data_IF_844773789150
#
_entry.id   IF_844773789150
#
_cell.length_a   1.000
_cell.length_b   1.000
_cell.length_c   1.000
_cell.angle_alpha   90.00
_cell.angle_beta   90.00
_cell.angle_gamma   90.00
#
_symmetry.space_group_name_H-M   'P 1'
#
loop_
_entity.id
_entity.type
_entity.pdbx_description
1 polymer ?
#
# COMPACT_ATOMS: atom_id res chain seq x y z
N UNK A 1 3.25 -12.91 -19.86
CA UNK A 1 2.36 -12.31 -18.15
C UNK A 1 2.15 -11.25 -17.24
N UNK A 2 0.65 -11.23 -17.37
CA UNK A 2 -0.34 -9.55 -16.66
C UNK A 2 0.92 -9.04 -15.63
N UNK A 3 1.58 -8.43 -16.30
CA UNK A 3 2.37 -7.78 -15.19
C UNK A 3 1.71 -6.73 -13.77
N UNK A 4 0.51 -7.25 -13.83
CA UNK A 4 -0.30 -6.54 -12.55
C UNK A 4 -1.38 -7.32 -11.85
N UNK A 5 -1.25 -8.66 -12.12
CA UNK A 5 -1.70 -9.79 -11.31
C UNK A 5 -0.30 -10.21 -9.95
N UNK A 6 -1.27 -10.35 -9.17
CA UNK A 6 -0.32 -11.29 -8.41
C UNK A 6 0.65 -12.59 -8.83
N UNK A 7 0.85 -13.44 -7.58
CA UNK A 7 1.77 -14.51 -8.06
C UNK A 7 1.14 -15.71 -8.41
N UNK A 8 -0.22 -15.47 -7.82
CA UNK A 8 -1.52 -16.29 -7.75
C UNK A 8 -2.22 -16.07 -9.14
N UNK A 9 -2.04 -15.07 -9.66
CA UNK A 9 -2.73 -14.66 -10.83
C UNK A 9 -3.98 -14.14 -10.59
N UNK A 10 -4.14 -13.41 -9.47
CA UNK A 10 -5.49 -12.64 -9.19
C UNK A 10 -4.55 -10.78 -8.88
N UNK A 11 -5.72 -10.35 -9.16
CA UNK A 11 -5.73 -8.65 -8.74
C UNK A 11 -6.20 -8.57 -7.50
N UNK A 12 -6.92 -9.22 -6.76
CA UNK A 12 -7.16 -9.08 -5.19
C UNK A 12 -6.96 -10.24 -4.91
N UNK A 13 -5.98 -10.15 -3.37
CA UNK A 13 -5.68 -11.26 -2.48
C UNK A 13 -5.35 -10.86 -1.41
N UNK A 14 -7.19 -10.52 -0.17
CA UNK A 14 -7.27 -9.81 0.97
C UNK A 14 -7.90 -10.54 2.08
N UNK A 15 -6.89 -10.82 2.84
CA UNK A 15 -7.75 -11.78 4.15
C UNK A 15 -7.35 -10.15 5.24
N UNK A 16 -8.71 -11.04 5.98
CA UNK A 16 -8.93 -9.57 6.85
C UNK A 16 -10.17 -10.50 8.08
N UNK A 17 -10.19 -9.54 9.20
CA UNK A 17 -11.33 -9.77 10.48
C UNK A 17 -12.44 -9.26 10.49
N UNK A 18 -13.30 -9.32 10.18
CA UNK A 18 -15.11 -8.77 10.25
C UNK A 18 -14.92 -7.53 12.20
N UNK A 19 -14.79 -6.56 11.75
CA UNK A 19 -14.28 -5.64 12.81
C UNK A 19 -15.80 -6.31 14.33
N UNK A 20 -15.05 -5.87 15.82
CA UNK A 20 -15.92 -6.43 16.99
C UNK A 20 -17.31 -5.70 16.44
N UNK A 21 -18.52 -6.77 17.34
CA UNK A 21 -18.46 -7.87 17.79
C UNK A 21 -18.47 -9.42 16.86
N UNK A 22 -18.36 -9.26 14.97
CA UNK A 22 -18.52 -10.08 14.16
C UNK A 22 -17.30 -11.13 14.51
N UNK A 23 -15.95 -10.51 14.19
CA UNK A 23 -14.87 -11.23 14.42
C UNK A 23 -14.57 -12.49 13.27
N UNK A 24 -15.62 -12.65 12.50
CA UNK A 24 -15.45 -13.36 11.29
C UNK A 24 -14.25 -13.34 10.43
N UNK A 25 -13.60 -14.48 10.04
CA UNK A 25 -12.64 -14.43 8.97
C UNK A 25 -12.96 -14.35 7.57
N UNK A 26 -12.61 -13.79 6.81
CA UNK A 26 -13.09 -13.50 5.67
C UNK A 26 -11.57 -13.37 3.99
N UNK A 27 -12.34 -14.04 3.17
CA UNK A 27 -10.81 -13.85 2.12
C UNK A 27 -11.75 -13.30 1.04
N UNK A 28 -11.27 -12.48 0.28
CA UNK A 28 -11.47 -11.85 -1.35
C UNK A 28 -10.32 -12.20 -2.37
N UNK A 29 -10.88 -13.10 -3.24
CA UNK A 29 -9.90 -13.34 -4.26
C UNK A 29 -10.57 -13.15 -5.57
N UNK A 30 -9.89 -11.79 -5.82
CA UNK A 30 -10.39 -11.42 -7.39
C UNK A 30 -9.20 -11.90 -8.56
N UNK A 31 -10.18 -12.48 -9.66
CA UNK A 31 -8.82 -12.43 -10.89
C UNK A 31 -9.92 -12.36 -12.13
N UNK A 32 -8.97 -11.84 -12.98
CA UNK A 32 -9.52 -11.11 -14.49
C UNK A 32 -10.75 -11.68 -14.93
N UNK A 33 -11.61 -12.85 -14.39
CA UNK A 33 -12.59 -13.31 -14.78
C UNK A 33 -13.52 -13.69 -13.66
N UNK A 34 -13.16 -13.95 -12.21
CA UNK A 34 -14.11 -14.42 -11.47
C UNK A 34 -13.87 -13.13 -9.94
N UNK A 35 -15.04 -13.51 -9.64
CA UNK A 35 -14.60 -12.43 -7.77
C UNK A 35 -14.78 -14.04 -6.80
N UNK A 36 -14.41 -14.61 -6.42
CA UNK A 36 -14.22 -15.74 -4.83
C UNK A 36 -14.20 -14.78 -3.44
N UNK A 37 -15.15 -14.90 -2.76
CA UNK A 37 -15.62 -14.65 -1.55
C UNK A 37 -15.54 -15.55 -0.70
N UNK A 38 -14.55 -15.62 0.30
CA UNK A 38 -14.81 -16.82 1.38
C UNK A 38 -14.98 -16.39 3.02
N UNK A 39 -15.83 -17.01 3.57
CA UNK A 39 -16.20 -16.48 5.10
C UNK A 39 -16.29 -18.06 5.90
N UNK A 40 -15.24 -17.74 6.87
CA UNK A 40 -15.28 -18.19 8.28
C UNK A 40 -15.88 -17.95 9.00
N UNK A 41 -17.41 -18.12 9.74
CA UNK A 41 -17.69 -17.56 10.85
C UNK A 41 -17.26 -18.36 12.17
N UNK A 42 -16.59 -16.94 12.88
CA UNK A 42 -16.32 -17.12 14.31
C UNK A 42 -17.73 -17.10 15.45
N UNK A 43 -18.28 -18.48 15.32
CA UNK A 43 -19.44 -18.52 16.62
C UNK A 43 -18.74 -19.13 17.72
N UNK A 44 -19.61 -18.86 18.70
CA UNK A 44 -19.16 -19.94 19.97
C UNK A 44 -19.48 -21.51 19.72
N UNK A 45 -18.78 -22.26 20.27
CA UNK A 45 -18.67 -23.72 20.15
C UNK A 45 -20.92 -24.13 20.48
N UNK A 46 -21.21 -23.33 21.68
CA UNK A 46 -22.37 -23.74 21.93
C UNK A 46 -23.65 -23.53 20.93
N UNK A 47 -23.36 -22.74 20.22
CA UNK A 47 -24.32 -22.25 18.90
C UNK A 47 -24.30 -23.32 18.14
N UNK A 48 -25.55 -24.06 17.65
CA UNK A 48 -26.10 -25.06 16.49
C UNK A 48 -24.76 -25.16 15.13
N UNK A 49 -24.54 -23.57 14.70
CA UNK A 49 -23.97 -23.13 13.96
C UNK A 49 -22.39 -23.74 13.73
N UNK A 50 -21.95 -23.64 15.14
CA UNK A 50 -20.52 -24.19 15.13
C UNK A 50 -19.63 -25.57 14.49
N UNK A 51 -20.32 -26.25 13.67
CA UNK A 51 -19.70 -27.11 12.67
C UNK A 51 -19.74 -26.95 11.51
N UNK A 52 -20.21 -25.57 11.41
CA UNK A 52 -20.76 -25.60 9.43
C UNK A 52 -19.01 -25.18 8.79
N UNK A 53 -18.90 -25.85 7.71
CA UNK A 53 -17.93 -25.18 7.44
C UNK A 53 -17.68 -23.97 6.74
N UNK A 54 -16.65 -23.22 6.38
CA UNK A 54 -16.27 -21.96 5.59
C UNK A 54 -17.14 -22.14 3.93
N UNK A 55 -17.96 -21.18 4.22
CA UNK A 55 -18.37 -20.83 3.22
C UNK A 55 -17.57 -20.13 2.09
N UNK A 56 -17.76 -20.48 0.45
CA UNK A 56 -17.40 -19.98 -0.63
C UNK A 56 -18.73 -19.51 -1.39
N UNK A 57 -18.55 -18.49 -2.24
CA UNK A 57 -19.36 -17.97 -3.04
C UNK A 57 -18.17 -17.26 -4.29
N UNK A 58 -18.87 -17.61 -5.49
CA UNK A 58 -17.93 -17.43 -6.87
C UNK A 58 -18.66 -17.26 -8.03
N UNK A 59 -18.97 -15.96 -7.99
CA UNK A 59 -19.20 -15.04 -9.30
C UNK A 59 -18.44 -14.63 -10.34
N UNK A 60 -18.63 -14.60 -11.75
CA UNK A 60 -18.42 -14.35 -12.47
C UNK A 60 -17.98 -12.31 -12.36
N UNK A 61 -17.46 -11.69 -12.96
CA UNK A 61 -17.00 -9.81 -12.98
C UNK A 61 -18.25 -9.04 -13.59
N UNK A 62 -19.34 -9.65 -14.53
CA UNK A 62 -20.57 -9.11 -14.21
C UNK A 62 -21.46 -9.76 -13.37
N UNK A 63 -21.83 -10.89 -13.04
CA UNK A 63 -23.03 -11.50 -12.56
C UNK A 63 -22.44 -10.28 -10.70
N UNK A 64 -21.20 -10.25 -10.61
CA UNK A 64 -21.21 -9.46 -9.33
C UNK A 64 -21.74 -8.30 -8.85
N UNK A 65 -21.62 -7.76 -10.12
CA UNK A 65 -22.69 -6.24 -10.33
C UNK A 65 -24.39 -6.25 -9.65
N UNK A 66 -24.76 -7.90 -10.04
CA UNK A 66 -25.77 -8.11 -9.65
C UNK A 66 -26.58 -8.92 -8.56
N UNK A 67 -25.30 -9.25 -8.18
CA UNK A 67 -25.34 -10.24 -7.06
C UNK A 67 -25.60 -9.03 -4.99
N UNK A 68 -26.83 -8.38 -5.17
CA UNK A 68 -26.74 -7.92 -3.52
C UNK A 68 -27.03 -8.88 -2.64
N UNK A 69 -26.79 -10.57 -2.71
CA UNK A 69 -26.79 -10.96 -1.78
C UNK A 69 -25.24 -10.94 -1.02
N UNK A 70 -24.24 -10.80 -1.66
CA UNK A 70 -22.65 -11.06 -2.15
C UNK A 70 -22.38 -9.54 -1.28
N UNK A 71 -22.72 -8.72 -2.37
CA UNK A 71 -22.38 -7.40 -1.99
C UNK A 71 -23.01 -6.67 -0.50
N UNK A 72 -24.17 -7.09 0.31
CA UNK A 72 -24.42 -7.03 1.59
C UNK A 72 -23.72 -7.71 2.42
N UNK A 73 -23.24 -8.59 2.31
CA UNK A 73 -22.22 -9.63 3.21
C UNK A 73 -20.87 -9.09 3.27
N UNK A 74 -20.26 -9.09 2.08
CA UNK A 74 -19.13 -8.19 2.01
C UNK A 74 -19.14 -6.87 2.60
N UNK A 75 -20.00 -5.95 2.29
CA UNK A 75 -20.39 -4.51 3.25
C UNK A 75 -20.70 -4.56 4.85
N UNK A 76 -21.37 -6.22 5.33
CA UNK A 76 -21.32 -6.52 6.41
C UNK A 76 -19.86 -6.84 7.14
N UNK A 77 -19.26 -7.64 6.21
CA UNK A 77 -18.04 -7.74 6.52
C UNK A 77 -16.55 -7.14 7.09
N UNK A 78 -16.50 -6.59 5.73
CA UNK A 78 -16.01 -5.80 5.35
C UNK A 78 -15.66 -4.02 5.43
N UNK A 79 -17.07 -4.01 5.38
CA UNK A 79 -17.45 -2.66 5.35
C UNK A 79 -17.52 -1.79 3.98
N UNK A 80 -18.43 -0.61 3.60
CA UNK A 80 -18.71 -0.04 2.56
C UNK A 80 -17.46 -0.16 1.72
N UNK A 81 -16.66 0.60 2.41
CA UNK A 81 -14.77 1.00 1.61
C UNK A 81 -14.70 -0.11 0.63
N UNK A 82 -15.03 -1.06 1.29
CA UNK A 82 -13.81 -2.55 0.95
C UNK A 82 -14.87 -2.89 -0.64
N UNK A 83 -16.51 -2.98 -0.27
CA UNK A 83 -17.30 -3.41 -1.14
C UNK A 83 -17.18 -2.32 -2.02
N UNK A 84 -16.74 -0.97 -1.87
CA UNK A 84 -16.75 0.40 -3.43
C UNK A 84 -15.72 -0.44 -4.21
N UNK A 85 -14.02 -0.39 -3.04
CA UNK A 85 -13.29 -1.04 -3.69
C UNK A 85 -12.92 -2.25 -4.91
N UNK A 86 -13.64 -3.36 -4.14
CA UNK A 86 -14.11 -4.31 -5.25
C UNK A 86 -15.12 -3.91 -6.47
N UNK A 87 -16.00 -3.00 -6.09
CA UNK A 87 -16.81 -2.57 -7.23
C UNK A 87 -16.12 -1.87 -8.48
N UNK A 88 -15.45 -1.41 -7.76
CA UNK A 88 -14.36 -0.53 -8.85
C UNK A 88 -13.32 -1.18 -9.87
N UNK A 89 -13.18 -2.43 -9.41
CA UNK A 89 -12.26 -3.18 -9.48
C UNK A 89 -12.48 -3.88 -10.79
N UNK A 90 -14.33 -4.75 -10.22
CA UNK A 90 -15.12 -5.26 -11.48
C UNK A 90 -15.59 -4.51 -12.02
N UNK A 91 -15.50 -3.25 -12.31
CA UNK A 91 -15.69 -1.90 -13.17
C UNK A 91 -14.33 -2.05 -14.42
N UNK A 92 -13.46 -2.71 -13.46
CA UNK A 92 -12.24 -2.28 -15.02
C UNK A 92 -11.40 -1.26 -14.31
N UNK A 93 -11.78 -0.11 -12.90
CA UNK A 93 -11.09 0.74 -12.78
C UNK A 93 -9.78 -0.05 -11.80
N UNK A 94 -8.54 -0.39 -12.28
CA UNK A 94 -7.59 -1.13 -11.63
C UNK A 94 -6.63 -0.15 -11.16
N UNK A 95 -6.03 -0.01 -10.06
CA UNK A 95 -4.95 0.37 -9.61
C UNK A 95 -3.62 0.12 -9.96
N UNK A 96 -3.58 0.50 -11.11
CA UNK A 96 -2.14 -0.21 -11.48
C UNK A 96 -1.00 0.27 -11.07
N UNK A 97 -0.67 1.58 -10.56
CA UNK A 97 0.26 2.14 -9.89
C UNK A 97 1.28 1.11 -8.83
N UNK A 98 0.45 1.08 -7.72
CA UNK A 98 0.55 -0.02 -6.92
C UNK A 98 1.19 -1.12 -6.90
N UNK A 99 0.13 -1.89 -8.09
CA UNK A 99 1.21 -2.89 -8.89
C UNK A 99 1.75 -3.00 -9.76
N UNK A 100 2.28 -1.87 -9.39
CA UNK A 100 4.05 -1.80 -10.27
C UNK A 100 5.23 -2.54 -9.37
N UNK A 101 6.20 -3.41 -9.58
CA UNK A 101 6.96 -3.69 -9.06
C UNK A 101 8.28 -2.89 -8.64
N UNK A 102 8.48 -2.87 -7.18
CA UNK A 102 8.96 -2.17 -6.22
C UNK A 102 10.25 -0.83 -7.14
N UNK A 103 10.80 -2.24 -7.80
CA UNK A 103 12.13 -0.78 -8.61
C UNK A 103 11.83 -0.07 -9.63
N UNK A 104 10.50 -0.15 -10.39
CA UNK A 104 9.71 0.81 -10.93
C UNK A 104 9.49 1.65 -10.44
N UNK A 105 8.66 1.44 -9.03
CA UNK A 105 8.14 2.49 -8.41
C UNK A 105 8.97 3.49 -7.98
N UNK A 106 10.11 2.90 -7.67
CA UNK A 106 11.35 3.53 -6.66
C UNK A 106 11.88 4.50 -8.23
N UNK A 107 11.62 4.33 -9.38
CA UNK A 107 11.96 5.28 -10.41
C UNK A 107 11.50 6.32 -10.68
N UNK A 108 9.95 6.25 -10.39
CA UNK A 108 8.58 7.25 -10.37
C UNK A 108 8.70 8.09 -9.29
N UNK A 109 9.04 7.28 -8.24
CA UNK A 109 9.32 8.40 -6.78
C UNK A 109 10.47 9.50 -7.55
N UNK A 110 11.75 8.77 -7.86
CA UNK A 110 12.98 9.41 -7.76
C UNK A 110 12.75 10.84 -9.30
N UNK A 111 11.59 11.07 -10.00
CA UNK A 111 10.96 11.90 -10.86
C UNK A 111 9.89 13.28 -10.04
N UNK A 112 9.42 12.91 -8.46
CA UNK A 112 8.84 13.46 -7.93
C UNK A 112 9.49 14.59 -6.75
N UNK A 113 9.30 16.24 -7.10
CA UNK A 113 9.76 16.62 -6.10
C UNK A 113 9.48 16.24 -4.37
N UNK A 114 9.82 16.78 -3.47
CA UNK A 114 10.07 16.67 -1.89
C UNK A 114 8.30 17.04 -1.52
N UNK A 115 7.89 17.62 -2.20
CA UNK A 115 6.52 18.05 -1.72
C UNK A 115 5.71 16.77 -2.33
N UNK A 116 5.51 16.48 -3.34
CA UNK A 116 4.79 15.37 -4.39
C UNK A 116 4.88 14.22 -3.28
N UNK A 117 6.11 13.79 -2.75
CA UNK A 117 6.65 12.37 -2.35
C UNK A 117 5.95 12.52 -0.85
N UNK A 118 5.95 13.59 -0.48
CA UNK A 118 5.45 14.01 1.11
C UNK A 118 3.80 13.88 0.87
N UNK A 119 3.15 14.30 -0.24
CA UNK A 119 1.78 13.92 -0.15
C UNK A 119 1.51 11.92 -0.80
N UNK A 120 2.38 11.90 -1.96
CA UNK A 120 2.15 10.27 -2.47
C UNK A 120 2.21 9.26 -0.75
N UNK A 121 3.46 9.42 -0.30
CA UNK A 121 3.47 9.08 1.09
C UNK A 121 1.81 9.15 2.14
N UNK A 122 1.25 9.41 1.97
CA UNK A 122 -0.14 9.90 2.37
C UNK A 122 -1.36 8.84 2.14
N UNK A 123 -0.93 8.59 0.93
CA UNK A 123 -1.88 7.66 0.09
C UNK A 123 -2.78 6.66 0.61
N UNK A 124 -1.13 6.09 0.49
CA UNK A 124 -1.52 4.47 1.32
C UNK A 124 -0.51 4.31 2.42
N UNK A 125 -0.33 3.18 2.85
CA UNK A 125 0.73 2.63 3.73
C UNK A 125 1.95 1.79 2.96
N UNK A 126 1.60 1.48 1.54
CA UNK A 126 2.76 0.70 1.06
C UNK A 126 3.16 2.42 0.36
N UNK A 127 2.81 3.04 -0.27
CA UNK A 127 3.29 4.24 -0.48
C UNK A 127 4.02 5.22 0.67
N UNK A 128 3.95 5.24 1.97
CA UNK A 128 4.50 5.37 3.16
C UNK A 128 5.52 4.91 3.41
N UNK A 129 5.39 3.76 3.93
CA UNK A 129 7.04 2.31 3.32
C UNK A 129 7.63 2.75 2.22
N UNK A 130 7.18 2.99 1.10
CA UNK A 130 8.22 3.74 -0.11
C UNK A 130 9.11 4.75 0.18
N UNK A 131 8.12 5.63 0.36
CA UNK A 131 8.39 6.79 0.34
C UNK A 131 9.15 7.64 1.67
N UNK A 132 9.27 6.77 2.58
CA UNK A 132 10.02 6.48 4.00
C UNK A 132 11.60 5.50 3.99
N UNK A 133 11.32 5.16 2.43
CA UNK A 133 12.67 3.75 2.65
C UNK A 133 14.36 4.42 1.91
N UNK A 134 15.24 4.03 3.16
CA UNK A 134 16.15 4.28 2.99
C UNK A 134 16.54 4.15 1.70
N UNK A 135 16.80 2.92 0.57
CA UNK A 135 17.00 2.85 -0.85
C UNK A 135 16.58 4.35 -1.40
N UNK A 136 15.51 5.09 -0.77
CA UNK A 136 14.85 5.83 -2.15
C UNK A 136 15.97 7.08 -1.45
N UNK A 137 15.52 7.23 0.09
CA UNK A 137 16.57 8.50 0.17
C UNK A 137 18.14 8.63 0.38
N UNK A 138 18.72 7.65 0.09
CA UNK A 138 20.42 7.28 -0.56
C UNK A 138 20.09 7.90 -1.70
N UNK A 139 19.32 7.42 -2.88
CA UNK A 139 19.39 7.87 -4.48
C UNK A 139 18.61 9.53 -4.30
N UNK A 140 18.27 9.83 -2.96
CA UNK A 140 17.89 11.41 -3.57
C UNK A 140 19.17 12.01 -2.91
N UNK A 141 19.66 11.87 -2.02
CA UNK A 141 20.82 12.28 -1.44
C UNK A 141 21.84 12.49 -2.66
N UNK A 142 22.09 11.02 -3.15
CA UNK A 142 23.30 11.22 -4.24
C UNK A 142 22.80 12.20 -5.47
N UNK A 143 21.48 12.30 -5.78
CA UNK A 143 21.58 12.93 -6.66
C UNK A 143 21.40 14.35 -6.29
N UNK A 144 21.36 15.20 -5.05
CA UNK A 144 21.27 16.30 -4.99
C UNK A 144 23.12 16.47 -4.30
N UNK A 145 23.73 15.77 -3.97
CA UNK A 145 24.73 16.29 -3.83
C UNK A 145 25.92 16.26 -4.71
N UNK A 146 26.59 17.30 -4.72
CA UNK A 146 27.68 17.33 -5.63
C UNK A 146 29.01 17.05 -5.28
N UNK A 147 29.13 16.27 -3.72
CA UNK A 147 30.81 15.67 -3.27
C UNK A 147 30.64 13.94 -3.40
N UNK A 148 29.54 13.39 -3.79
CA UNK A 148 29.31 12.06 -3.76
C UNK A 148 29.23 11.60 -2.39
N UNK A 149 29.38 11.01 -2.14
CA UNK A 149 28.93 9.63 -1.36
C UNK A 149 30.58 9.07 -0.33
N UNK A 150 30.81 9.42 0.82
CA UNK A 150 32.29 9.13 1.45
C UNK A 150 31.86 7.53 2.12
N UNK A 151 32.87 7.51 2.91
CA UNK A 151 32.50 6.20 3.78
C UNK A 151 31.96 6.52 5.01
N UNK A 152 32.42 7.89 5.50
CA UNK A 152 31.89 8.83 7.03
C UNK A 152 30.60 8.86 6.33
N UNK A 153 30.40 9.28 5.11
CA UNK A 153 28.52 9.82 5.32
C UNK A 153 27.70 8.57 5.47
N UNK A 154 28.47 7.61 4.61
CA UNK A 154 27.70 5.34 4.48
C UNK A 154 27.37 5.64 6.15
N UNK A 155 28.48 5.41 7.26
CA UNK A 155 28.79 5.39 8.25
C UNK A 155 28.05 5.93 9.16
N UNK A 156 27.57 7.12 8.93
CA UNK A 156 26.42 7.97 9.32
C UNK A 156 25.25 8.07 9.13
N UNK A 157 25.02 7.48 7.67
CA UNK A 157 23.53 7.02 7.21
C UNK A 157 23.21 6.27 8.24
N UNK A 158 24.41 4.98 7.98
CA UNK A 158 23.69 4.17 8.58
C UNK A 158 23.43 3.96 10.00
N UNK A 159 23.81 5.35 10.68
CA UNK A 159 23.27 5.53 12.12
C UNK A 159 21.65 6.33 12.55
N UNK A 160 21.98 6.96 11.60
CA UNK A 160 20.53 7.41 11.45
C UNK A 160 19.68 7.76 10.66
N UNK A 161 20.12 6.88 9.19
CA UNK A 161 18.79 6.76 7.80
C UNK A 161 19.45 8.24 6.99
N UNK A 162 19.08 7.84 5.95
CA UNK A 162 19.37 8.57 4.72
C UNK A 162 18.25 9.79 4.98
N UNK A 163 17.38 9.55 5.15
CA UNK A 163 16.36 10.78 5.38
C UNK A 163 16.55 11.76 6.05
N UNK A 164 16.82 11.32 7.47
CA UNK A 164 17.86 12.63 8.38
C UNK A 164 18.83 13.41 8.49
N UNK A 165 19.65 12.17 7.16
CA UNK A 165 20.90 13.09 6.99
C UNK A 165 20.59 14.07 5.87
N UNK A 166 19.85 13.81 4.89
CA UNK A 166 19.48 14.32 3.84
C UNK A 166 18.97 15.95 4.17
N UNK A 167 17.67 15.79 5.28
CA UNK A 167 17.25 17.17 6.03
C UNK A 167 18.40 17.71 6.95
N UNK A 168 19.07 16.92 7.49
CA UNK A 168 20.11 17.53 8.30
C UNK A 168 21.78 18.56 7.67
N UNK A 169 21.92 18.02 6.58
CA UNK A 169 22.62 18.91 5.27
C UNK A 169 21.89 20.35 5.30
N UNK A 170 20.56 19.97 4.55
CA UNK A 170 19.78 21.07 3.89
C UNK A 170 19.62 22.30 5.15
N UNK A 171 19.38 21.80 6.49
CA UNK A 171 19.20 22.94 7.76
C UNK A 171 20.76 23.25 7.97
N UNK A 172 21.53 22.90 7.93
CA UNK A 172 23.40 23.24 8.06
C UNK A 172 23.41 24.27 7.40
N UNK A 173 23.62 24.14 6.14
CA UNK A 173 23.42 25.02 4.58
C UNK A 173 22.72 26.00 4.96
N UNK A 174 21.24 26.36 5.12
CA UNK A 174 20.15 27.07 5.26
C UNK A 174 21.00 28.23 6.48
N UNK A 175 21.23 27.75 7.98
CA UNK A 175 21.77 28.18 8.65
C UNK A 175 23.40 29.04 8.13
N UNK A 176 23.64 28.35 7.36
CA UNK A 176 25.05 29.06 7.25
C UNK A 176 24.33 29.65 6.30
N UNK A 177 23.91 30.19 5.07
CA UNK A 177 23.49 31.05 4.34
C UNK A 177 23.15 32.49 5.25
N UNK A 178 22.30 32.47 6.00
CA UNK A 178 21.52 32.86 6.76
C UNK A 178 22.60 33.80 7.98
N UNK A 179 23.33 33.23 8.36
CA UNK A 179 24.96 33.81 9.07
C UNK A 179 25.86 34.84 7.86
N UNK A 180 25.79 34.22 6.36
CA UNK A 180 26.73 35.27 5.21
C UNK A 180 25.52 36.41 5.49
N UNK A 181 24.21 36.18 4.86
CA UNK A 181 23.51 37.61 4.86
C UNK A 181 23.47 38.54 6.12
N UNK A 182 23.77 38.06 7.39
CA UNK A 182 23.57 38.89 8.62
C UNK A 182 25.36 39.78 8.73
N UNK A 183 26.18 39.55 8.09
CA UNK A 183 27.42 40.01 8.27
C UNK A 183 27.65 40.58 6.85
N UNK A 184 26.71 40.73 6.03
CA UNK A 184 26.89 42.28 5.01
C UNK A 184 25.59 43.49 5.51
#
# INVERSE_FOLDING_TARGET
MKNWLNDHGAIVDYTDTAPSPCKDFYHLFITPELVIYRLWKIVPPTRSDSSNPPSEVRDSLEDFQYDERLHSEIQRVGGANTLDYITNICQGKIDYLPRLKENILLKILLMLDLEDLARLGQVSKQFRTLCNSDVLWQKIYIMNSESGVTPDVESLAASIGWKKLFYTNKLQLQVQLRRQRAHE
#
